data_IF_940803468475
#
_entry.id   IF_940803468475
#
_cell.length_a   1.000
_cell.length_b   1.000
_cell.length_c   1.000
_cell.angle_alpha   90.00
_cell.angle_beta   90.00
_cell.angle_gamma   90.00
#
_symmetry.space_group_name_H-M   'P 1'
#
loop_
_entity.id
_entity.type
_entity.pdbx_description
1 polymer ?
#
# COMPACT_ATOMS: atom_id res chain seq x y z
N UNK A 1 14.38 -6.63 -0.27
CA UNK A 1 13.58 -5.92 -0.84
C UNK A 1 12.60 -4.93 0.43
N UNK A 2 12.91 -3.28 -0.05
CA UNK A 2 12.56 -2.45 1.09
C UNK A 2 10.91 -2.02 0.31
N UNK A 3 9.84 -1.77 1.03
CA UNK A 3 8.61 -0.99 1.74
C UNK A 3 8.57 0.11 1.39
N UNK A 4 8.70 1.04 0.86
CA UNK A 4 8.42 2.49 0.95
C UNK A 4 7.34 3.13 0.83
N UNK A 5 6.94 4.56 1.28
CA UNK A 5 6.40 5.33 1.51
C UNK A 5 5.80 5.33 -0.40
N UNK A 6 6.43 5.58 -1.29
CA UNK A 6 5.96 6.22 -2.61
C UNK A 6 5.50 5.12 -3.39
N UNK A 7 5.54 3.87 -3.02
CA UNK A 7 5.16 2.67 -3.23
C UNK A 7 3.28 2.27 -3.04
N UNK A 8 3.44 3.50 -1.55
CA UNK A 8 2.23 2.88 -0.80
C UNK A 8 1.34 3.69 -1.41
N UNK A 9 1.77 5.39 -1.71
CA UNK A 9 0.96 6.38 -2.07
C UNK A 9 0.79 6.03 -3.13
N UNK A 10 1.71 5.03 -4.34
CA UNK A 10 1.19 4.82 -5.69
C UNK A 10 0.19 3.88 -5.80
N UNK A 11 -0.27 3.19 -4.53
CA UNK A 11 -0.79 2.10 -4.71
C UNK A 11 -2.16 2.25 -4.19
N UNK A 12 -2.16 3.33 -3.58
CA UNK A 12 -3.46 4.04 -3.02
C UNK A 12 -4.04 4.85 -3.94
N UNK A 13 -3.46 6.07 -4.97
CA UNK A 13 -3.46 6.61 -6.09
C UNK A 13 -4.06 5.61 -6.94
N UNK A 14 -3.89 4.66 -7.84
CA UNK A 14 -4.35 3.79 -8.70
C UNK A 14 -5.43 2.71 -8.26
N UNK A 15 -5.88 2.42 -7.13
CA UNK A 15 -6.73 1.49 -6.44
C UNK A 15 -7.53 1.93 -5.79
N UNK A 16 -9.03 1.75 -6.13
CA UNK A 16 -10.25 1.82 -5.41
C UNK A 16 -10.44 0.91 -3.85
N UNK A 17 -9.80 -0.23 -3.72
CA UNK A 17 -10.02 -1.25 -2.84
C UNK A 17 -8.64 -1.64 -2.62
N UNK A 18 -9.00 -2.29 -1.14
CA UNK A 18 -7.98 -2.79 -0.47
C UNK A 18 -7.28 -3.63 -0.72
N UNK A 19 -7.79 -4.55 -1.81
CA UNK A 19 -7.49 -5.82 -2.81
C UNK A 19 -6.20 -5.10 -4.42
N UNK A 20 -6.98 -4.47 -4.45
CA UNK A 20 -6.07 -3.83 -5.38
C UNK A 20 -4.84 -3.02 -5.19
N UNK A 21 -4.90 -2.17 -3.80
CA UNK A 21 -3.58 -1.75 -3.24
C UNK A 21 -2.97 -2.59 -3.04
N UNK A 22 -2.94 -4.11 -2.75
CA UNK A 22 -2.15 -4.84 -2.11
C UNK A 22 -1.73 -5.78 -3.61
N UNK A 23 -2.48 -6.11 -4.40
CA UNK A 23 -2.14 -6.53 -5.67
C UNK A 23 -1.17 -5.94 -6.47
N UNK A 24 -0.98 -4.06 -6.49
CA UNK A 24 -0.46 -3.51 -6.85
C UNK A 24 0.84 -3.24 -6.47
N UNK A 25 0.86 -3.41 -4.43
CA UNK A 25 2.04 -3.57 -3.99
C UNK A 25 2.76 -4.61 -4.26
N UNK A 26 2.06 -5.93 -4.20
CA UNK A 26 2.86 -7.11 -4.67
C UNK A 26 3.52 -7.00 -6.12
N UNK A 27 3.13 -6.19 -7.13
CA UNK A 27 4.06 -6.14 -8.07
C UNK A 27 5.18 -5.15 -8.29
N UNK A 28 4.92 -4.06 -7.40
CA UNK A 28 5.67 -3.30 -7.27
C UNK A 28 6.92 -3.82 -6.74
N UNK A 29 6.96 -4.38 -5.45
CA UNK A 29 7.78 -5.08 -4.30
C UNK A 29 8.49 -6.29 -5.21
N UNK A 30 8.11 -7.13 -6.47
CA UNK A 30 8.53 -7.64 -7.43
C UNK A 30 9.24 -7.13 -8.30
N UNK A 31 8.80 -6.38 -8.51
CA UNK A 31 9.30 -5.43 -9.79
C UNK A 31 10.92 -4.61 -9.43
N UNK A 32 10.80 -4.48 -7.53
CA UNK A 32 12.16 -3.42 -7.00
C UNK A 32 12.94 -4.91 -6.14
N UNK A 33 12.67 -5.87 -6.35
CA UNK A 33 13.29 -7.10 -6.69
C UNK A 33 13.60 -8.07 -7.94
N UNK A 34 14.50 -7.52 -8.43
CA UNK A 34 14.71 -8.71 -9.70
C UNK A 34 14.64 -10.04 -9.34
N UNK A 35 13.81 -10.91 -9.90
CA UNK A 35 13.95 -11.66 -8.38
C UNK A 35 14.63 -13.17 -8.24
N UNK A 36 15.46 -13.51 -7.81
CA UNK A 36 15.70 -14.27 -7.07
C UNK A 36 14.35 -15.09 -6.92
N UNK A 37 14.34 -16.10 -7.77
CA UNK A 37 13.23 -16.79 -8.02
C UNK A 37 12.60 -17.57 -6.85
N UNK A 38 13.12 -18.07 -5.80
CA UNK A 38 12.78 -18.53 -4.69
C UNK A 38 12.27 -18.20 -3.66
N UNK A 39 12.32 -16.74 -3.72
CA UNK A 39 11.29 -15.65 -2.81
C UNK A 39 10.45 -15.42 -2.76
N UNK A 40 9.24 -16.18 -2.66
CA UNK A 40 8.03 -16.28 -2.66
C UNK A 40 7.18 -14.79 -1.99
N UNK A 41 7.13 -13.90 -2.30
CA UNK A 41 5.96 -12.91 -1.97
C UNK A 41 4.71 -13.25 -1.59
N UNK A 42 4.20 -13.32 -0.28
CA UNK A 42 3.00 -13.82 -0.16
C UNK A 42 1.93 -12.72 0.32
N UNK A 43 0.88 -12.95 0.11
CA UNK A 43 -0.42 -11.62 0.39
C UNK A 43 -0.43 -11.61 1.83
N UNK A 44 -0.08 -12.52 2.51
CA UNK A 44 -0.33 -12.27 4.11
C UNK A 44 1.08 -11.30 4.65
N UNK A 45 2.25 -11.30 3.84
CA UNK A 45 3.46 -10.67 3.86
C UNK A 45 3.01 -8.79 3.44
N UNK A 46 2.90 -8.98 2.62
CA UNK A 46 1.99 -8.12 1.78
C UNK A 46 1.37 -7.13 2.30
N UNK A 47 0.22 -7.96 3.47
CA UNK A 47 -0.52 -7.08 4.28
C UNK A 47 0.10 -6.43 5.34
N UNK A 48 1.06 -7.29 5.96
CA UNK A 48 1.61 -7.40 7.18
C UNK A 48 2.64 -5.90 7.19
N UNK A 49 3.29 -6.12 5.64
CA UNK A 49 4.28 -4.71 5.48
C UNK A 49 3.48 -3.52 5.43
N UNK A 50 2.49 -3.03 4.78
CA UNK A 50 1.72 -2.56 4.33
C UNK A 50 1.01 -1.65 5.97
N UNK A 51 0.58 -2.45 6.76
CA UNK A 51 0.32 -2.27 8.11
C UNK A 51 1.36 -1.64 9.06
N UNK A 52 2.56 -2.59 9.22
CA UNK A 52 3.62 -1.96 9.63
C UNK A 52 3.78 -0.23 9.07
N UNK A 53 3.72 -0.03 7.66
CA UNK A 53 4.32 1.18 6.90
C UNK A 53 2.98 2.00 7.37
N UNK A 54 1.80 1.90 7.28
CA UNK A 54 0.66 2.66 8.34
C UNK A 54 0.87 3.59 9.63
N UNK A 55 1.38 2.18 10.20
CA UNK A 55 1.88 2.73 11.67
C UNK A 55 3.13 3.60 12.01
N UNK A 56 4.18 3.77 10.69
CA UNK A 56 5.63 4.03 10.83
C UNK A 56 5.64 5.20 10.16
N UNK A 57 4.46 5.79 8.98
CA UNK A 57 4.98 7.04 8.30
C UNK A 57 3.71 7.71 8.78
N UNK A 58 3.22 8.01 9.56
CA UNK A 58 1.21 8.49 10.05
C UNK A 58 0.47 8.22 8.97
N UNK A 59 -0.66 7.43 9.76
CA UNK A 59 -1.87 7.83 7.94
C UNK A 59 -2.17 9.25 7.80
N UNK A 60 -1.70 10.20 8.94
CA UNK A 60 -2.57 11.82 8.10
C UNK A 60 -1.06 12.04 6.72
N UNK A 61 -0.20 11.67 7.15
CA UNK A 61 1.37 12.35 6.27
C UNK A 61 0.99 11.49 4.74
N UNK A 62 0.40 10.03 4.84
CA UNK A 62 0.31 9.05 4.11
C UNK A 62 -0.85 9.90 3.02
N UNK A 63 -1.84 9.83 4.02
CA UNK A 63 -3.23 10.93 3.51
C UNK A 63 -2.67 12.05 2.67
N UNK A 64 -2.41 12.86 3.30
CA UNK A 64 -1.76 14.59 2.70
C UNK A 64 -0.94 14.38 1.27
N UNK A 65 0.18 13.04 1.33
CA UNK A 65 0.83 13.31 -0.07
C UNK A 65 -0.08 12.23 -1.02
N UNK A 66 -0.73 11.59 -0.81
CA UNK A 66 -1.59 10.86 -1.94
C UNK A 66 -2.75 12.02 -2.31
N UNK A 67 -3.14 12.77 -1.37
CA UNK A 67 -4.16 13.86 -1.89
C UNK A 67 -3.57 14.97 -2.58
N UNK A 68 -2.10 14.93 -2.46
CA UNK A 68 -1.37 15.96 -3.41
C UNK A 68 -0.70 15.28 -4.53
N UNK A 69 -0.79 13.70 -4.88
CA UNK A 69 -0.54 13.10 -5.90
C UNK A 69 -1.22 12.74 -6.46
N UNK A 70 -2.55 12.86 -5.92
CA UNK A 70 -3.73 12.10 -6.96
C UNK A 70 -4.90 13.28 -7.38
N UNK A 71 -6.03 12.71 -8.08
CA UNK A 71 -7.48 13.58 -8.10
C UNK A 71 -8.41 12.37 -7.02
N UNK A 72 -7.77 12.06 -6.13
CA UNK A 72 -8.97 11.38 -4.87
C UNK A 72 -9.00 12.62 -3.49
N UNK A 73 -9.95 12.44 -3.27
CA UNK A 73 -10.56 12.99 -2.02
C UNK A 73 -10.18 12.54 -0.90
N UNK A 74 -9.82 13.33 0.42
CA UNK A 74 -9.48 12.79 1.88
C UNK A 74 -10.15 11.61 1.82
N UNK A 75 -11.19 11.90 2.27
CA UNK A 75 -12.50 10.93 2.32
C UNK A 75 -12.70 9.75 1.20
N UNK A 76 -12.43 9.77 0.27
CA UNK A 76 -11.99 8.23 -0.12
C UNK A 76 -10.71 7.47 0.49
N UNK A 77 -9.97 8.10 0.34
CA UNK A 77 -8.45 7.80 0.87
C UNK A 77 -8.70 7.25 2.06
N UNK A 78 -9.30 7.80 3.02
CA UNK A 78 -9.34 7.64 4.60
C UNK A 78 -10.24 6.45 4.49
N UNK A 79 -11.07 6.16 3.37
CA UNK A 79 -11.94 4.82 3.84
C UNK A 79 -10.96 3.96 2.95
N UNK A 80 -10.56 4.21 1.98
CA UNK A 80 -9.84 2.68 1.71
C UNK A 80 -8.41 2.37 2.60
N UNK A 81 -8.05 3.76 3.49
CA UNK A 81 -7.05 2.73 4.09
C UNK A 81 -7.75 2.03 5.35
N UNK A 82 -8.83 2.77 6.06
CA UNK A 82 -9.38 1.66 7.01
C UNK A 82 -10.26 0.33 6.39
N UNK A 83 -10.15 0.39 5.01
CA UNK A 83 -10.19 -1.00 4.73
C UNK A 83 -9.04 -1.78 4.44
N UNK A 84 -7.99 -1.11 4.31
CA UNK A 84 -6.72 -1.87 4.37
C UNK A 84 -6.55 -2.14 5.75
N UNK A 85 -6.52 -1.43 6.99
CA UNK A 85 -6.26 -2.09 8.43
C UNK A 85 -7.11 -2.74 8.87
N UNK A 86 -7.97 -2.86 8.69
CA UNK A 86 -9.40 -4.06 8.59
C UNK A 86 -9.25 -5.38 7.93
N UNK A 87 -8.50 -5.70 7.05
CA UNK A 87 -8.57 -6.31 6.24
C UNK A 87 -8.51 -8.32 6.55
N UNK A 88 -7.61 -8.00 7.43
CA UNK A 88 -7.55 -9.40 8.26
C UNK A 88 -7.87 -9.69 9.46
N UNK A 89 -8.61 -8.42 10.01
CA UNK A 89 -9.24 -8.21 11.64
C UNK A 89 -10.67 -8.91 11.39
#
# INVERSE_FOLDING_TARGET
MQFTLHMLVTALSHNTTADGVFSSLEMQMKAQGKENPAQKITRQQIVSDTNMALDFFLKARIIDRAVEETSKTREELETLLNDIENYLV
#
